data_IF_473000343446
#
_entry.id   IF_473000343446
#
_cell.length_a   1.000
_cell.length_b   1.000
_cell.length_c   1.000
_cell.angle_alpha   90.00
_cell.angle_beta   90.00
_cell.angle_gamma   90.00
#
_symmetry.space_group_name_H-M   'P 1'
#
loop_
_entity.id
_entity.type
_entity.pdbx_description
1 polymer ?
#
# COMPACT_ATOMS: atom_id res chain seq x y z
N UNK A 1 36.85 -4.73 -22.29
CA UNK A 1 35.95 -6.04 -21.51
C UNK A 1 35.11 -6.31 -23.03
N UNK A 2 35.70 -7.34 -24.02
CA UNK A 2 34.80 -7.87 -24.81
C UNK A 2 33.39 -8.64 -24.27
N UNK A 3 31.68 -7.74 -24.54
CA UNK A 3 31.08 -8.51 -24.28
C UNK A 3 30.86 -9.85 -25.69
N UNK A 4 30.51 -10.82 -24.94
CA UNK A 4 30.30 -12.15 -25.88
C UNK A 4 28.95 -11.67 -26.54
N UNK A 5 28.41 -12.54 -28.03
CA UNK A 5 27.27 -12.51 -28.42
C UNK A 5 25.95 -12.83 -27.51
N UNK A 6 26.57 -14.15 -26.82
CA UNK A 6 25.63 -14.37 -25.65
C UNK A 6 25.17 -13.82 -24.53
N UNK A 7 26.23 -12.82 -23.82
CA UNK A 7 26.24 -12.10 -23.20
C UNK A 7 24.88 -10.90 -23.53
N UNK A 8 25.22 -10.20 -24.79
CA UNK A 8 24.58 -9.76 -25.41
C UNK A 8 22.87 -9.54 -25.34
N UNK A 9 23.14 -10.97 -26.12
CA UNK A 9 21.82 -11.97 -25.78
C UNK A 9 20.64 -11.48 -24.70
N UNK A 10 21.72 -11.94 -23.75
CA UNK A 10 20.95 -12.22 -22.29
C UNK A 10 20.85 -11.19 -21.69
N UNK A 11 21.81 -9.89 -21.90
CA UNK A 11 21.67 -8.55 -21.20
C UNK A 11 20.09 -8.06 -22.01
N UNK A 12 19.78 -8.15 -23.48
CA UNK A 12 19.00 -7.60 -24.02
C UNK A 12 17.51 -8.01 -23.62
N UNK A 13 18.06 -9.86 -23.44
CA UNK A 13 16.54 -10.11 -23.02
C UNK A 13 15.58 -9.67 -21.49
N UNK A 14 16.90 -9.42 -20.75
CA UNK A 14 17.07 -9.07 -19.53
C UNK A 14 16.34 -7.85 -19.10
N UNK A 15 16.73 -7.09 -19.59
CA UNK A 15 16.05 -5.46 -20.01
C UNK A 15 14.37 -5.68 -20.79
N UNK A 16 14.54 -6.76 -21.50
CA UNK A 16 12.69 -6.44 -21.96
C UNK A 16 11.99 -7.23 -21.20
N UNK A 17 12.55 -8.70 -20.25
CA UNK A 17 11.50 -8.80 -19.21
C UNK A 17 11.39 -7.46 -18.05
N UNK A 18 12.05 -6.89 -17.70
CA UNK A 18 12.23 -5.91 -16.88
C UNK A 18 11.05 -5.00 -17.54
N UNK A 19 11.59 -4.29 -18.69
CA UNK A 19 10.44 -2.98 -19.51
C UNK A 19 8.84 -3.90 -19.49
N UNK A 20 8.68 -5.40 -19.64
CA UNK A 20 7.66 -5.68 -19.64
C UNK A 20 6.79 -5.48 -18.18
N UNK A 21 7.13 -6.64 -17.32
CA UNK A 21 7.11 -6.38 -15.58
C UNK A 21 6.92 -4.76 -15.22
N UNK A 22 7.38 -3.95 -15.72
CA UNK A 22 7.19 -2.21 -15.31
C UNK A 22 6.27 -1.77 -15.89
N UNK A 23 5.66 -2.43 -17.15
CA UNK A 23 4.33 -1.56 -18.27
C UNK A 23 3.74 -2.67 -17.56
N UNK A 24 3.67 -3.47 -17.14
CA UNK A 24 2.66 -4.49 -16.38
C UNK A 24 1.83 -3.73 -15.31
N UNK A 25 2.98 -3.35 -14.42
CA UNK A 25 2.62 -2.71 -13.00
C UNK A 25 2.26 -1.41 -12.92
N UNK A 26 2.61 -0.90 -14.18
CA UNK A 26 2.03 0.90 -14.46
C UNK A 26 0.69 0.60 -15.37
N UNK A 27 0.06 -0.42 -15.28
CA UNK A 27 -1.26 -0.72 -15.73
C UNK A 27 -2.39 -1.11 -14.56
N UNK A 28 -1.90 -1.31 -13.33
CA UNK A 28 -2.27 -1.38 -12.72
C UNK A 28 -3.88 -0.58 -11.76
N UNK A 29 -5.00 -1.22 -11.76
CA UNK A 29 -6.04 -0.64 -11.38
C UNK A 29 -6.01 0.56 -10.31
N UNK A 30 -6.66 1.47 -10.60
CA UNK A 30 -6.80 2.33 -9.26
C UNK A 30 -7.11 1.76 -8.04
N UNK A 31 -6.91 2.37 -6.87
CA UNK A 31 -6.93 1.66 -5.41
C UNK A 31 -8.53 1.66 -5.30
N UNK A 32 -9.23 0.58 -4.45
CA UNK A 32 -10.07 0.26 -4.15
C UNK A 32 -10.56 0.69 -2.94
N UNK A 33 -9.21 0.61 -1.87
CA UNK A 33 -9.92 0.98 -0.59
C UNK A 33 -10.06 2.08 -0.23
N UNK A 34 -11.32 2.59 0.43
CA UNK A 34 -11.63 3.58 0.82
C UNK A 34 -10.63 4.25 1.94
N UNK A 35 -10.51 5.62 1.77
CA UNK A 35 -9.63 6.74 2.56
C UNK A 35 -9.85 6.98 3.66
N UNK A 36 -9.34 7.30 4.47
CA UNK A 36 -9.63 7.70 6.00
C UNK A 36 -10.37 9.10 6.28
N UNK A 37 -11.73 8.47 6.48
CA UNK A 37 -12.43 9.70 6.99
C UNK A 37 -12.40 11.31 7.29
N UNK A 38 -12.70 12.22 7.01
CA UNK A 38 -12.39 13.65 6.93
C UNK A 38 -13.35 13.76 7.88
N UNK A 39 -13.74 13.69 9.13
CA UNK A 39 -14.48 13.36 10.57
C UNK A 39 -13.46 14.49 11.63
N UNK A 40 -14.28 14.22 12.82
CA UNK A 40 -13.83 14.48 13.86
C UNK A 40 -13.22 13.78 14.65
N UNK A 41 -13.92 13.11 14.49
CA UNK A 41 -12.84 11.48 15.56
C UNK A 41 -11.62 10.95 14.53
N UNK A 42 -11.68 11.50 13.23
CA UNK A 42 -10.34 10.83 12.45
C UNK A 42 -9.36 12.19 12.51
N UNK A 43 -9.59 13.00 12.37
CA UNK A 43 -8.76 13.78 12.06
C UNK A 43 -7.18 14.53 12.61
N UNK A 44 -7.38 13.77 13.95
CA UNK A 44 -5.75 13.59 14.44
C UNK A 44 -5.15 12.84 14.05
N UNK A 45 -5.93 11.75 13.17
CA UNK A 45 -4.95 10.66 12.60
C UNK A 45 -4.35 11.17 10.86
N UNK A 46 -5.34 12.07 10.29
CA UNK A 46 -4.49 12.74 8.77
C UNK A 46 -3.41 13.48 8.61
N UNK A 47 -2.56 14.33 10.10
CA UNK A 47 -1.53 14.99 9.77
C UNK A 47 -1.20 14.79 11.46
N UNK A 48 0.00 15.57 11.59
CA UNK A 48 1.08 15.83 12.99
C UNK A 48 1.46 14.52 13.33
N UNK A 49 0.94 13.30 13.18
CA UNK A 49 1.99 12.26 13.54
C UNK A 49 2.29 11.55 12.42
N UNK A 50 2.89 10.19 12.39
CA UNK A 50 3.54 9.55 11.85
C UNK A 50 2.87 8.21 11.62
N UNK A 51 2.85 7.46 10.53
CA UNK A 51 1.44 6.36 10.12
C UNK A 51 1.62 5.28 11.20
N UNK A 52 2.56 4.90 11.78
CA UNK A 52 2.77 3.90 12.46
C UNK A 52 2.48 4.23 14.11
N UNK A 53 2.33 5.58 14.19
CA UNK A 53 1.83 5.95 15.73
C UNK A 53 0.52 6.03 15.76
N UNK A 54 -0.26 6.59 14.70
CA UNK A 54 -1.81 6.51 14.22
C UNK A 54 -2.09 4.88 14.26
N UNK A 55 -1.40 4.20 13.84
CA UNK A 55 -2.25 2.90 13.39
C UNK A 55 -1.98 2.10 14.84
N UNK A 56 -1.60 2.31 15.83
CA UNK A 56 -1.86 1.84 17.14
C UNK A 56 -3.21 2.31 17.97
N UNK A 57 -3.49 3.32 17.61
CA UNK A 57 -4.55 3.77 18.37
C UNK A 57 -6.16 3.09 17.22
N UNK A 58 -6.07 2.86 16.40
CA UNK A 58 -7.01 2.30 15.27
C UNK A 58 -7.48 1.29 15.74
N UNK A 59 -7.19 0.28 16.69
CA UNK A 59 -7.77 -0.96 17.31
C UNK A 59 -8.62 -0.32 18.75
N UNK A 60 -8.62 0.59 19.33
CA UNK A 60 -9.40 1.16 20.03
C UNK A 60 -10.84 1.37 19.42
N UNK A 61 -11.10 1.30 18.62
CA UNK A 61 -12.18 1.40 18.01
C UNK A 61 -12.75 0.16 17.06
N UNK A 62 -11.49 -0.07 16.00
CA UNK A 62 -11.72 -1.23 15.25
C UNK A 62 -11.46 -2.38 15.38
N UNK A 63 -10.91 -2.37 16.37
CA UNK A 63 -10.53 -3.86 17.13
C UNK A 63 -11.61 -5.09 17.24
N UNK A 64 -11.60 -6.22 17.23
CA UNK A 64 -12.24 -7.29 17.60
C UNK A 64 -13.79 -7.13 18.76
N UNK A 65 -12.98 -6.23 19.64
CA UNK A 65 -14.00 -5.51 20.90
C UNK A 65 -14.25 -4.57 20.88
N UNK A 66 -14.03 -3.73 19.58
CA UNK A 66 -14.00 -2.37 19.58
C UNK A 66 -15.52 -1.59 18.81
N UNK A 67 -15.63 -0.43 19.00
CA UNK A 67 -17.20 -0.22 18.72
C UNK A 67 -17.66 -0.63 16.94
N UNK A 68 -16.55 -0.30 16.31
CA UNK A 68 -16.99 -0.78 14.83
C UNK A 68 -16.15 -1.50 14.28
N UNK A 69 -15.96 -3.06 14.41
CA UNK A 69 -15.40 -4.54 14.66
C UNK A 69 -14.85 -3.96 12.46
N UNK A 70 -13.73 -4.02 12.91
CA UNK A 70 -13.38 -4.54 10.96
C UNK A 70 -14.39 -6.17 10.72
N UNK A 71 -14.42 -5.50 9.42
CA UNK A 71 -15.06 -6.66 8.31
C UNK A 71 -14.77 -8.08 8.50
N UNK A 72 -14.78 -9.41 8.20
CA UNK A 72 -14.54 -10.92 8.53
C UNK A 72 -13.69 -10.95 7.59
N UNK A 73 -13.72 -10.21 6.22
CA UNK A 73 -12.70 -10.79 4.86
C UNK A 73 -11.39 -9.62 5.15
N UNK A 74 -11.22 -8.40 6.14
CA UNK A 74 -10.61 -7.58 6.38
C UNK A 74 -8.93 -8.43 6.38
N UNK A 75 -7.89 -7.44 5.81
CA UNK A 75 -6.55 -8.18 5.55
C UNK A 75 -6.23 -8.87 7.20
N UNK A 76 -4.62 -8.81 7.42
CA UNK A 76 -4.39 -8.78 8.68
C UNK A 76 -3.93 -7.36 9.38
N UNK A 77 -4.45 -7.17 10.26
CA UNK A 77 -4.66 -5.91 10.65
C UNK A 77 -3.59 -4.84 11.04
N UNK A 78 -2.16 -5.04 10.63
CA UNK A 78 -1.57 -4.29 10.51
C UNK A 78 -1.19 -3.37 9.18
N UNK A 79 -0.75 -1.99 9.59
CA UNK A 79 -0.50 -0.97 8.81
C UNK A 79 -1.69 -0.38 8.41
N UNK A 80 -3.11 0.04 8.77
CA UNK A 80 -3.91 0.68 8.60
C UNK A 80 -3.76 1.52 7.23
N UNK A 81 -2.97 2.33 8.05
CA UNK A 81 -2.72 4.14 6.53
C UNK A 81 -1.92 3.28 5.52
N UNK A 82 -1.59 2.15 5.40
CA UNK A 82 -0.91 1.82 4.11
C UNK A 82 -1.95 2.01 2.85
N UNK A 83 -2.98 0.93 3.33
CA UNK A 83 -4.34 1.10 2.55
C UNK A 83 -5.79 1.87 2.38
N UNK A 84 -5.81 2.57 3.37
CA UNK A 84 -6.86 3.12 4.43
C UNK A 84 -6.28 5.08 3.67
N UNK A 85 -5.05 5.31 2.62
CA UNK A 85 -4.29 5.68 2.59
C UNK A 85 -5.44 7.49 3.19
N UNK A 86 -4.55 8.60 4.26
CA UNK A 86 -5.06 9.58 4.24
C UNK A 86 -5.79 10.83 3.01
N UNK A 87 -6.20 11.76 3.41
CA UNK A 87 -6.73 12.73 2.11
C UNK A 87 -5.62 13.61 1.71
N UNK A 88 -4.70 14.27 2.75
CA UNK A 88 -3.96 14.82 2.43
C UNK A 88 -2.26 14.36 2.54
#
# INVERSE_FOLDING_TARGET
>A
MKLSAKTIVLNILFLLVCAAILLFLLKAPDETTSRLPMDDTHRQFQSGMSKKEAEKQCGECHGPQGRIPLPPDHPPPYRCLFCHKRQL
#
